data_IF_777846087189
#
_entry.id   IF_777846087189
#
_cell.length_a   1.000
_cell.length_b   1.000
_cell.length_c   1.000
_cell.angle_alpha   90.00
_cell.angle_beta   90.00
_cell.angle_gamma   90.00
#
_symmetry.space_group_name_H-M   'P 1'
#
loop_
_entity.id
_entity.type
_entity.pdbx_description
1 polymer ?
#
# COMPACT_ATOMS: atom_id res chain seq x y z
N UNK A 1 22.87 -2.49 3.81
CA UNK A 1 21.85 -1.65 4.56
C UNK A 1 20.39 -3.11 4.41
N UNK A 2 20.68 -3.91 5.37
CA UNK A 2 19.50 -5.42 5.76
C UNK A 2 18.38 -4.69 5.63
N UNK A 3 17.98 -4.74 4.79
CA UNK A 3 16.34 -4.34 4.64
C UNK A 3 15.38 -5.48 5.10
N UNK A 4 15.05 -5.64 6.38
CA UNK A 4 14.04 -6.83 6.52
C UNK A 4 12.42 -6.90 6.15
N UNK A 5 12.51 -7.77 5.07
CA UNK A 5 11.53 -7.72 4.58
C UNK A 5 10.51 -8.67 5.20
N UNK A 6 9.25 -8.29 5.78
CA UNK A 6 8.32 -8.67 6.40
C UNK A 6 7.38 -8.51 5.73
N UNK A 7 6.11 -9.89 5.55
CA UNK A 7 5.20 -10.13 5.38
C UNK A 7 4.18 -10.10 6.17
N UNK A 8 3.14 -9.79 6.12
CA UNK A 8 2.24 -9.49 7.34
C UNK A 8 1.46 -11.12 6.92
N UNK A 9 0.87 -11.80 7.95
CA UNK A 9 0.14 -13.07 7.81
C UNK A 9 -1.52 -12.25 7.73
N UNK A 10 -2.15 -13.19 7.11
CA UNK A 10 -3.46 -12.52 6.70
C UNK A 10 -3.88 -11.65 8.12
N UNK A 11 -5.10 -10.74 7.50
CA UNK A 11 -5.67 -10.19 8.42
C UNK A 11 -5.93 -8.87 8.37
N UNK A 12 -7.33 -8.65 8.13
CA UNK A 12 -7.57 -7.17 7.67
C UNK A 12 -7.11 -5.97 9.04
N UNK A 13 -7.37 -6.52 10.47
CA UNK A 13 -6.74 -5.79 11.35
C UNK A 13 -5.30 -5.79 11.37
N UNK A 14 -4.75 -6.84 11.43
CA UNK A 14 -3.23 -6.36 11.06
C UNK A 14 -2.87 -5.56 9.95
N UNK A 15 -3.58 -5.39 8.70
CA UNK A 15 -3.33 -4.69 7.37
C UNK A 15 -3.48 -3.05 7.78
N UNK A 16 -5.07 -2.95 8.93
CA UNK A 16 -5.36 -1.40 9.27
C UNK A 16 -4.40 -1.07 10.30
N UNK A 17 -3.91 -2.02 11.25
CA UNK A 17 -3.24 -1.12 12.26
C UNK A 17 -1.69 -1.26 12.00
N UNK A 18 -1.09 -1.94 10.70
CA UNK A 18 0.06 -1.60 10.41
C UNK A 18 0.08 -0.20 9.60
N UNK A 19 -0.68 0.08 8.74
CA UNK A 19 -0.77 1.16 8.23
C UNK A 19 -0.87 2.21 8.83
N UNK A 20 -1.48 2.20 10.00
CA UNK A 20 -1.98 3.44 10.80
C UNK A 20 -0.50 3.71 11.47
N UNK A 21 0.36 2.47 11.99
CA UNK A 21 1.62 2.94 12.70
C UNK A 21 2.34 3.02 11.66
N UNK A 22 2.60 3.11 10.36
CA UNK A 22 3.19 3.95 9.47
C UNK A 22 3.01 4.85 9.00
N UNK A 23 1.60 5.83 9.24
CA UNK A 23 1.15 6.80 8.48
C UNK A 23 1.64 7.86 8.87
N UNK A 24 2.41 8.38 9.99
CA UNK A 24 3.14 9.40 11.32
C UNK A 24 3.87 9.65 10.21
N UNK A 25 5.39 8.56 9.56
CA UNK A 25 6.13 8.77 8.76
C UNK A 25 6.02 8.90 7.76
N UNK A 26 4.77 8.80 6.84
CA UNK A 26 4.95 9.07 5.39
C UNK A 26 4.27 10.44 4.95
N UNK A 27 4.54 10.53 4.11
CA UNK A 27 4.17 12.22 3.30
C UNK A 27 3.07 11.65 1.87
N UNK A 28 3.46 10.70 1.54
CA UNK A 28 2.10 10.20 0.51
C UNK A 28 2.26 8.37 0.46
N UNK A 29 1.34 8.76 -0.22
CA UNK A 29 0.95 6.85 -0.92
C UNK A 29 0.76 7.47 -2.27
N UNK A 30 0.24 5.35 -2.88
CA UNK A 30 0.13 5.56 -4.49
C UNK A 30 -0.93 4.43 -4.24
N UNK A 31 -1.58 4.49 -5.23
CA UNK A 31 -2.98 3.71 -5.50
C UNK A 31 -2.80 3.49 -6.95
N UNK A 32 -2.50 1.95 -7.18
CA UNK A 32 -2.42 1.60 -8.68
C UNK A 32 -3.82 0.95 -9.11
N UNK A 33 -4.06 1.40 -10.72
CA UNK A 33 -5.05 1.15 -11.20
C UNK A 33 -4.71 0.62 -12.47
N UNK A 34 -4.92 -0.48 -12.54
CA UNK A 34 -4.47 -1.29 -14.33
C UNK A 34 -5.41 -1.52 -15.39
N UNK A 35 -4.54 -0.92 -16.44
CA UNK A 35 -6.14 -0.59 -17.67
C UNK A 35 -6.53 -1.21 -17.85
N UNK A 36 -6.20 -2.64 -17.84
CA UNK A 36 -6.70 -4.12 -18.64
C UNK A 36 -7.79 -4.34 -17.86
N UNK A 37 -7.99 -4.03 -16.14
CA UNK A 37 -8.64 -4.97 -15.39
C UNK A 37 -9.92 -4.29 -15.05
N UNK A 38 -9.66 -2.75 -15.88
CA UNK A 38 -11.33 -1.94 -15.70
C UNK A 38 -11.77 -1.65 -14.63
N UNK A 39 -12.94 -1.11 -13.77
CA UNK A 39 -12.90 -0.14 -12.94
C UNK A 39 -14.92 -0.44 -12.54
N UNK A 40 -15.02 -0.53 -11.29
CA UNK A 40 -16.21 -0.06 -10.88
C UNK A 40 -16.85 1.13 -10.72
N UNK A 41 -18.17 1.07 -10.63
CA UNK A 41 -18.77 2.36 -10.02
C UNK A 41 -17.95 2.90 -8.85
N UNK A 42 -17.97 1.90 -7.92
CA UNK A 42 -17.07 1.91 -6.34
C UNK A 42 -15.91 2.60 -6.29
N UNK A 43 -14.59 1.74 -7.48
CA UNK A 43 -13.53 2.30 -7.63
C UNK A 43 -13.75 3.90 -7.97
N UNK A 44 -14.32 4.20 -8.64
CA UNK A 44 -14.47 5.45 -9.38
C UNK A 44 -14.89 6.75 -8.58
N UNK A 45 -15.78 5.90 -7.74
CA UNK A 45 -16.24 7.16 -6.42
C UNK A 45 -15.33 6.98 -5.40
N UNK A 46 -14.77 6.05 -4.77
CA UNK A 46 -13.47 5.67 -3.89
C UNK A 46 -12.45 6.77 -4.38
N UNK A 47 -11.97 7.09 -5.95
CA UNK A 47 -10.56 7.30 -6.42
C UNK A 47 -10.77 8.76 -6.11
N UNK A 48 -12.47 9.50 -7.01
CA UNK A 48 -13.03 10.90 -6.55
C UNK A 48 -12.61 11.04 -5.04
N UNK A 49 -13.57 10.47 -3.92
CA UNK A 49 -13.37 11.45 -3.04
C UNK A 49 -12.21 11.46 -2.19
N UNK A 50 -10.63 10.64 -2.86
CA UNK A 50 -9.44 11.44 -2.92
C UNK A 50 -8.69 12.47 -3.39
N UNK A 51 -9.37 13.06 -4.61
CA UNK A 51 -9.01 13.63 -5.24
C UNK A 51 -8.89 15.15 -4.60
N UNK A 52 -8.90 15.58 -3.00
CA UNK A 52 -8.57 16.63 -2.75
C UNK A 52 -7.30 16.60 -1.71
N UNK A 53 -6.71 15.40 -2.07
CA UNK A 53 -5.11 14.68 -1.58
C UNK A 53 -4.51 14.70 -2.65
N UNK A 54 -4.76 14.54 -4.28
CA UNK A 54 -3.83 13.80 -5.24
C UNK A 54 -3.15 14.46 -5.61
N UNK A 55 -1.63 14.10 -5.47
CA UNK A 55 0.05 14.89 -5.89
C UNK A 55 -0.30 14.93 -7.55
N UNK A 56 -0.14 13.82 -7.86
CA UNK A 56 -0.46 13.43 -9.78
C UNK A 56 -0.58 11.90 -9.70
N UNK A 57 -0.87 11.99 -11.00
CA UNK A 57 -1.13 10.60 -11.86
C UNK A 57 -0.28 10.03 -12.78
N UNK A 58 0.56 8.93 -12.68
CA UNK A 58 1.45 8.36 -13.95
C UNK A 58 1.34 7.29 -14.67
N UNK A 59 1.01 7.34 -16.22
CA UNK A 59 0.89 5.82 -16.07
C UNK A 59 2.12 5.52 -16.43
N UNK A 60 2.21 3.66 -16.10
CA UNK A 60 3.46 3.16 -15.95
C UNK A 60 3.34 1.64 -15.79
N UNK A 61 4.00 0.94 -16.21
CA UNK A 61 3.89 -0.03 -16.08
C UNK A 61 4.72 -0.96 -15.03
N UNK A 62 5.52 0.44 -13.79
CA UNK A 62 6.05 -0.03 -12.74
C UNK A 62 5.93 0.78 -11.47
N UNK A 63 5.42 0.26 -10.42
CA UNK A 63 5.24 0.69 -8.92
C UNK A 63 5.66 -0.02 -8.18
N UNK A 64 5.77 -0.22 -6.74
CA UNK A 64 6.46 -0.67 -5.43
C UNK A 64 5.61 -2.25 -5.28
N UNK A 65 6.65 -3.06 -5.76
CA UNK A 65 6.05 -4.44 -5.72
C UNK A 65 5.85 -5.70 -7.06
N UNK A 66 5.55 -4.34 -7.86
CA UNK A 66 4.83 -5.52 -9.43
C UNK A 66 5.68 -4.28 -10.83
N UNK A 67 5.96 -4.91 -11.85
CA UNK A 67 6.07 -4.93 -13.04
C UNK A 67 5.34 -5.36 -13.79
N UNK A 68 4.79 -4.91 -14.82
CA UNK A 68 3.83 -5.31 -16.00
C UNK A 68 4.82 -5.39 -17.13
N UNK A 69 4.44 -6.73 -17.25
CA UNK A 69 5.24 -6.72 -19.09
C UNK A 69 3.92 -6.61 -20.25
N UNK A 70 3.99 -6.03 -20.85
CA UNK A 70 3.05 -5.74 -21.76
C UNK A 70 1.36 -4.90 -21.73
N UNK A 71 1.58 -4.50 -20.34
CA UNK A 71 0.66 -3.75 -19.98
C UNK A 71 0.68 -2.47 -19.45
N UNK A 72 -0.12 -1.42 -19.00
CA UNK A 72 0.29 -0.37 -18.26
C UNK A 72 -1.13 -0.33 -17.07
N UNK A 73 -0.28 0.47 -16.26
CA UNK A 73 -1.29 0.82 -14.97
C UNK A 73 -1.25 2.57 -14.76
N UNK A 74 -2.50 3.05 -14.07
CA UNK A 74 -2.36 4.52 -13.61
C UNK A 74 -1.95 4.61 -12.23
N UNK A 75 -1.05 5.12 -11.76
CA UNK A 75 0.10 5.39 -10.39
C UNK A 75 -0.37 6.67 -10.24
N UNK A 76 -1.59 6.78 -9.03
CA UNK A 76 -1.72 7.91 -8.51
C UNK A 76 -0.84 7.97 -7.29
N UNK A 77 -0.60 9.31 -6.93
CA UNK A 77 -0.02 9.58 -5.61
C UNK A 77 -0.90 10.25 -5.04
N UNK A 78 -1.12 10.43 -3.54
CA UNK A 78 -1.38 11.45 -2.98
C UNK A 78 -0.94 11.53 -1.58
N UNK A 79 -1.26 12.65 -0.85
CA UNK A 79 -0.76 13.42 0.38
C UNK A 79 -1.31 12.64 1.55
N UNK A 80 -0.22 12.11 2.51
CA UNK A 80 -0.48 11.36 3.79
C UNK A 80 -1.43 12.40 4.65
N UNK A 81 -2.93 12.30 4.39
CA UNK A 81 -3.31 13.34 5.68
C UNK A 81 -4.31 12.19 6.52
N UNK A 82 -4.78 12.72 7.79
CA UNK A 82 -5.45 12.02 8.82
C UNK A 82 -6.67 11.38 7.99
N UNK A 83 -7.07 12.21 7.30
CA UNK A 83 -8.38 12.58 6.47
C UNK A 83 -7.98 10.93 5.10
N UNK A 84 -6.91 11.44 4.35
CA UNK A 84 -7.04 10.21 3.79
C UNK A 84 -6.74 8.69 4.45
N UNK A 85 -6.20 9.20 5.53
CA UNK A 85 -5.85 7.57 6.28
C UNK A 85 -7.60 6.94 6.41
N UNK A 86 -8.25 7.69 7.26
CA UNK A 86 -9.79 7.34 7.58
C UNK A 86 -10.08 6.99 5.72
N UNK A 87 -10.02 7.25 4.80
CA UNK A 87 -10.62 7.07 3.66
C UNK A 87 -9.91 5.55 3.29
N UNK A 88 -9.00 5.55 3.89
CA UNK A 88 -8.01 3.78 3.28
C UNK A 88 -8.28 3.26 4.44
N UNK A 89 -8.43 3.37 5.47
CA UNK A 89 -9.07 2.40 6.43
C UNK A 89 -9.92 1.63 6.68
N UNK A 90 -11.66 2.94 6.16
CA UNK A 90 -12.70 2.62 6.04
C UNK A 90 -12.54 1.69 5.04
N UNK A 91 -12.14 1.60 3.82
CA UNK A 91 -12.03 0.79 2.86
C UNK A 91 -11.59 -0.69 3.15
N UNK A 92 -9.87 -0.49 3.80
CA UNK A 92 -9.32 -1.97 3.91
C UNK A 92 -10.11 -2.83 4.75
N UNK A 93 -11.57 -2.29 5.95
CA UNK A 93 -12.22 -2.85 6.13
C UNK A 93 -13.20 -4.21 5.64
N UNK A 94 -13.01 -4.14 3.88
CA UNK A 94 -13.58 -5.19 3.05
C UNK A 94 -12.60 -5.60 2.36
N UNK A 95 -12.83 -7.37 2.05
CA UNK A 95 -11.98 -8.08 2.40
C UNK A 95 -11.36 -8.02 0.42
N UNK A 96 -11.70 -6.68 -0.20
CA UNK A 96 -11.51 -6.33 -2.12
C UNK A 96 -11.15 -5.72 -1.97
N UNK A 97 -9.55 -5.29 -1.54
CA UNK A 97 -8.48 -4.72 -2.05
C UNK A 97 -8.28 -5.01 -3.63
N UNK A 98 -9.36 -5.19 -4.74
CA UNK A 98 -8.91 -5.93 -5.59
C UNK A 98 -9.51 -5.11 -6.70
N UNK A 99 -8.75 -5.03 -7.81
CA UNK A 99 -9.72 -5.02 -8.97
C UNK A 99 -11.08 -5.51 -9.33
N UNK A 100 -11.75 -5.28 -9.89
CA UNK A 100 -12.62 -3.69 -10.41
C UNK A 100 -13.08 -3.39 -9.03
N UNK A 101 -13.04 -3.75 -7.77
CA UNK A 101 -13.89 -3.21 -6.54
C UNK A 101 -12.88 -1.92 -6.04
N UNK A 102 -11.86 -1.89 -6.13
CA UNK A 102 -11.02 -0.98 -5.19
C UNK A 102 -9.47 -1.22 -6.00
N UNK A 103 -8.62 -0.12 -5.79
CA UNK A 103 -7.43 -0.79 -6.48
C UNK A 103 -6.35 -1.40 -6.74
N UNK A 104 -5.41 -2.02 -7.28
CA UNK A 104 -5.18 -3.07 -7.15
C UNK A 104 -4.43 -3.07 -6.06
N UNK A 105 -3.31 -1.98 -6.16
CA UNK A 105 -2.62 -2.00 -5.19
C UNK A 105 -2.22 -0.86 -4.13
N UNK A 106 -2.22 -0.76 -2.92
CA UNK A 106 -1.56 0.30 -1.84
C UNK A 106 -0.10 0.40 -1.95
N UNK A 107 1.05 1.54 -2.10
CA UNK A 107 2.22 1.71 -1.35
C UNK A 107 1.79 3.06 -0.36
N UNK A 108 2.91 2.95 0.23
CA UNK A 108 3.06 4.15 1.26
C UNK A 108 4.51 4.21 1.10
N UNK A 109 5.09 5.94 1.37
CA UNK A 109 6.52 6.17 1.02
C UNK A 109 6.54 7.39 2.39
N UNK A 110 8.07 7.25 2.91
CA UNK A 110 8.87 7.82 3.80
C UNK A 110 8.64 9.50 3.34
N UNK A 111 9.28 10.19 4.00
CA UNK A 111 9.48 11.32 3.94
C UNK A 111 10.87 11.51 2.42
N UNK A 112 11.65 10.61 2.55
CA UNK A 112 12.84 10.64 1.59
C UNK A 112 12.31 10.07 -0.36
N UNK A 113 11.24 9.57 -0.03
CA UNK A 113 10.69 8.84 -1.38
C UNK A 113 10.69 7.26 -0.99
N UNK A 114 11.64 6.51 -0.04
CA UNK A 114 11.93 5.37 -0.30
C UNK A 114 10.33 4.83 0.17
N UNK A 115 10.20 3.21 -0.08
CA UNK A 115 9.09 2.69 0.17
C UNK A 115 9.10 2.34 1.70
N UNK A 116 8.00 1.81 2.24
CA UNK A 116 7.72 1.27 3.85
C UNK A 116 6.84 0.33 3.74
N UNK A 117 5.70 0.63 3.20
CA UNK A 117 4.78 -0.36 3.02
C UNK A 117 4.39 -0.69 1.04
N UNK A 118 4.51 -2.01 1.15
CA UNK A 118 3.75 -2.02 -0.70
C UNK A 118 2.70 -3.59 -0.46
N UNK A 119 1.42 -3.33 -0.96
CA UNK A 119 0.96 -4.91 -1.34
C UNK A 119 1.07 -4.72 -2.88
N UNK A 120 0.82 -6.38 -2.63
CA UNK A 120 0.42 -6.99 -4.09
C UNK A 120 -0.74 -8.02 -3.56
N UNK A 121 -2.02 -7.03 -3.52
CA UNK A 121 -2.91 -8.03 -3.12
C UNK A 121 -3.51 -8.78 -4.12
N UNK A 122 -3.51 -9.17 -5.40
CA UNK A 122 -4.04 -10.11 -6.38
C UNK A 122 -3.56 -11.80 -5.81
N UNK A 123 -1.47 -11.21 -5.04
CA UNK A 123 -1.51 -12.50 -4.50
C UNK A 123 -1.11 -12.51 -2.86
N UNK A 124 -2.09 -11.51 -2.23
CA UNK A 124 -2.55 -11.29 -1.02
C UNK A 124 -1.51 -11.16 -0.27
N UNK A 125 -0.11 -10.60 -0.66
CA UNK A 125 1.18 -9.92 -0.11
C UNK A 125 1.29 -8.90 0.30
N UNK A 126 1.82 -8.13 1.52
CA UNK A 126 2.55 -7.14 1.43
C UNK A 126 3.84 -7.59 2.61
N UNK A 127 4.33 -6.21 1.80
CA UNK A 127 5.97 -6.10 2.05
C UNK A 127 6.10 -4.43 3.01
N UNK A 128 6.60 -4.84 4.23
CA UNK A 128 7.10 -3.98 4.75
C UNK A 128 8.86 -4.01 4.78
N UNK A 129 9.35 -2.18 4.82
CA UNK A 129 10.63 -2.37 4.46
C UNK A 129 10.91 -1.73 5.71
N UNK A 130 11.09 -1.60 6.35
CA UNK A 130 11.77 -1.46 7.74
C UNK A 130 13.00 -1.28 7.96
N UNK A 131 13.32 -0.31 8.78
CA UNK A 131 14.98 -0.46 9.68
C UNK A 131 14.51 -1.60 10.81
N UNK A 132 16.02 -1.87 11.55
CA UNK A 132 15.74 -2.40 12.83
C UNK A 132 14.82 -1.71 13.69
N UNK A 133 15.01 -0.66 14.11
CA UNK A 133 14.23 0.77 14.75
C UNK A 133 13.07 0.66 14.62
N UNK A 134 12.58 0.74 13.59
CA UNK A 134 11.06 1.07 13.13
C UNK A 134 10.50 -0.15 13.24
N UNK A 135 10.84 -1.42 13.13
CA UNK A 135 10.41 -2.62 13.64
C UNK A 135 10.66 -2.88 15.08
N UNK A 136 11.38 -2.27 15.86
CA UNK A 136 11.33 -2.30 17.19
C UNK A 136 10.48 -1.64 18.00
N UNK A 137 10.33 -0.33 17.26
CA UNK A 137 9.27 0.74 17.44
C UNK A 137 7.66 0.17 17.41
N UNK A 138 7.48 -0.67 16.53
CA UNK A 138 6.02 -1.33 16.37
C UNK A 138 5.23 -2.08 17.76
N UNK A 139 4.23 -1.80 17.72
CA UNK A 139 3.74 -2.90 18.92
C UNK A 139 4.03 -4.18 18.89
N UNK A 140 3.97 -4.48 20.23
CA UNK A 140 4.28 -6.22 20.24
C UNK A 140 3.77 -7.10 19.77
N UNK A 141 1.84 -6.81 19.42
CA UNK A 141 0.97 -7.55 18.94
C UNK A 141 0.89 -7.78 17.86
N UNK A 142 1.93 -6.86 17.09
CA UNK A 142 2.05 -6.13 15.09
C UNK A 142 2.98 -7.30 14.80
N UNK A 143 4.26 -6.71 15.61
CA UNK A 143 5.36 -7.78 15.58
C UNK A 143 5.20 -9.61 15.60
N UNK A 144 4.31 -9.48 16.55
CA UNK A 144 4.05 -11.24 16.59
C UNK A 144 3.28 -11.78 15.37
N UNK A 145 2.56 -10.94 14.31
CA UNK A 145 2.19 -11.33 13.42
C UNK A 145 2.77 -11.32 11.75
N UNK A 146 4.50 -10.59 12.26
CA UNK A 146 5.16 -10.45 11.13
C UNK A 146 5.95 -11.37 10.63
N UNK A 147 5.97 -12.00 9.51
CA UNK A 147 6.91 -13.39 9.53
C UNK A 147 7.83 -12.51 8.49
N UNK A 148 9.24 -12.69 9.05
CA UNK A 148 10.45 -12.05 8.34
C UNK A 148 10.67 -13.14 7.03
N UNK A 149 10.56 -12.69 5.79
CA UNK A 149 10.81 -13.39 4.96
C UNK A 149 12.42 -13.08 4.36
N UNK A 150 12.89 -14.00 4.23
CA UNK A 150 14.47 -13.37 3.34
C UNK A 150 14.74 -13.42 1.92
N UNK A 151 13.25 -12.88 1.11
CA UNK A 151 13.22 -12.26 -0.35
C UNK A 151 14.01 -11.09 -0.48
N UNK A 152 15.18 -11.73 -1.11
CA UNK A 152 16.37 -10.41 -1.72
C UNK A 152 15.33 -9.78 -2.82
N UNK A 153 15.79 -8.34 -2.53
CA UNK A 153 15.26 -7.76 -3.79
C UNK A 153 16.50 -7.81 -4.60
N UNK A 154 15.95 -8.26 -6.10
CA UNK A 154 17.08 -8.54 -7.17
C UNK A 154 17.33 -7.25 -7.80
#
# INVERSE_FOLDING_TARGET
MNRNLIALSNGKETFIQTVKAIWGDANRFSLTVQLQLGTSEHLDAFLDSLVPWLICETETNHWPGTVLYGAKANVRFYRCTPHSLSAIVEQAGRWFWLQPEMPEDLAIYRNDGSVIFESICHEEDVLLHFTEEEFIGLPLSIREKMVQTGRQSG
#
